data_IF_160789417560
#
_entry.id   IF_160789417560
#
_cell.length_a   1.000
_cell.length_b   1.000
_cell.length_c   1.000
_cell.angle_alpha   90.00
_cell.angle_beta   90.00
_cell.angle_gamma   90.00
#
_symmetry.space_group_name_H-M   'P 1'
#
loop_
_entity.id
_entity.type
_entity.pdbx_description
1 polymer ?
#
# COMPACT_ATOMS: atom_id res chain seq x y z
N UNK A 1 69.53 -42.37 -23.28
CA UNK A 1 69.80 -42.61 -22.37
C UNK A 1 69.52 -41.39 -21.55
N UNK A 2 70.51 -40.06 -22.28
CA UNK A 2 70.40 -38.71 -22.10
C UNK A 2 68.99 -38.08 -22.55
N UNK A 3 69.06 -38.61 -23.39
CA UNK A 3 68.31 -37.25 -24.52
C UNK A 3 66.16 -37.73 -23.14
N UNK A 4 66.17 -38.83 -23.12
CA UNK A 4 65.20 -39.01 -21.88
C UNK A 4 65.48 -38.52 -20.83
N UNK A 5 66.28 -38.38 -20.13
CA UNK A 5 67.05 -37.96 -18.75
C UNK A 5 66.94 -36.17 -19.16
N UNK A 6 66.96 -35.87 -20.22
CA UNK A 6 67.05 -34.15 -20.26
C UNK A 6 64.99 -34.03 -20.15
N UNK A 7 64.57 -34.78 -21.52
CA UNK A 7 63.13 -34.62 -21.13
C UNK A 7 62.52 -34.90 -19.82
N UNK A 8 62.38 -35.67 -19.28
CA UNK A 8 62.41 -35.69 -17.53
C UNK A 8 62.52 -34.72 -17.32
N UNK A 9 63.81 -34.12 -16.97
CA UNK A 9 63.97 -33.06 -16.17
C UNK A 9 63.18 -31.92 -16.39
N UNK A 10 63.15 -31.57 -18.11
CA UNK A 10 62.61 -30.25 -18.51
C UNK A 10 61.02 -30.55 -18.20
N UNK A 11 60.16 -32.02 -18.16
CA UNK A 11 59.24 -32.04 -18.00
C UNK A 11 58.54 -31.74 -16.42
N UNK A 12 60.33 -32.00 -15.71
CA UNK A 12 59.83 -31.76 -14.21
C UNK A 12 59.52 -30.67 -13.82
N UNK A 13 60.84 -29.46 -14.41
CA UNK A 13 61.16 -28.46 -14.32
C UNK A 13 59.17 -27.53 -14.61
N UNK A 14 59.11 -27.80 -15.44
CA UNK A 14 57.76 -27.47 -16.18
C UNK A 14 56.69 -27.61 -15.47
N UNK A 15 56.37 -28.60 -14.82
CA UNK A 15 55.13 -29.09 -14.25
C UNK A 15 55.22 -29.05 -12.67
N UNK A 16 56.46 -28.67 -12.07
CA UNK A 16 56.68 -28.24 -10.72
C UNK A 16 56.61 -26.79 -10.44
N UNK A 17 56.99 -26.17 -11.95
CA UNK A 17 56.58 -24.69 -11.58
C UNK A 17 54.91 -24.21 -11.82
N UNK A 18 54.03 -23.60 -10.57
CA UNK A 18 52.56 -23.45 -11.03
C UNK A 18 52.24 -22.59 -11.95
N UNK A 19 53.36 -21.53 -12.75
CA UNK A 19 53.29 -20.89 -13.67
C UNK A 19 53.26 -21.19 -14.63
N UNK A 20 54.38 -21.58 -15.22
CA UNK A 20 54.45 -22.52 -16.11
C UNK A 20 54.00 -23.57 -16.62
N UNK A 21 53.42 -24.44 -15.36
CA UNK A 21 52.50 -25.29 -15.96
C UNK A 21 51.09 -24.87 -16.41
N UNK A 22 50.31 -23.67 -15.58
CA UNK A 22 49.28 -23.12 -16.02
C UNK A 22 49.68 -22.63 -17.11
N UNK A 23 50.76 -21.58 -18.00
CA UNK A 23 51.45 -21.61 -18.87
C UNK A 23 51.06 -22.55 -20.14
N UNK A 24 51.56 -23.88 -19.86
CA UNK A 24 51.57 -25.03 -20.60
C UNK A 24 50.22 -25.99 -20.71
N UNK A 25 49.56 -25.76 -19.55
CA UNK A 25 47.94 -26.22 -19.17
C UNK A 25 46.89 -25.65 -20.00
N UNK A 26 47.46 -24.03 -20.95
CA UNK A 26 46.57 -23.23 -21.24
C UNK A 26 46.87 -23.30 -22.93
N UNK A 27 47.92 -23.72 -23.05
CA UNK A 27 48.16 -24.11 -24.48
C UNK A 27 47.30 -25.59 -25.13
N UNK A 28 46.91 -26.41 -24.05
CA UNK A 28 46.50 -27.68 -24.73
C UNK A 28 44.94 -27.41 -25.75
N UNK A 29 44.69 -28.66 -26.23
CA UNK A 29 43.53 -27.87 -27.07
C UNK A 29 42.32 -28.14 -26.68
N UNK A 30 41.41 -26.70 -26.96
CA UNK A 30 40.49 -26.81 -26.32
C UNK A 30 39.25 -26.39 -27.27
N UNK A 31 37.82 -26.43 -27.33
CA UNK A 31 36.50 -26.02 -27.42
C UNK A 31 36.26 -24.71 -27.21
N UNK A 32 36.56 -23.40 -27.89
CA UNK A 32 36.68 -22.25 -27.41
C UNK A 32 34.99 -22.34 -27.96
N UNK A 33 34.35 -22.75 -28.30
CA UNK A 33 33.06 -23.12 -28.89
C UNK A 33 31.59 -22.30 -27.73
N UNK A 34 31.02 -21.42 -27.97
CA UNK A 34 29.85 -21.34 -27.09
C UNK A 34 28.70 -20.83 -28.17
N UNK A 35 27.65 -20.92 -28.08
CA UNK A 35 26.57 -20.89 -28.53
C UNK A 35 26.28 -19.45 -28.59
N UNK A 36 25.80 -18.99 -29.87
CA UNK A 36 26.00 -17.26 -29.90
C UNK A 36 24.60 -17.21 -29.91
N UNK A 37 23.59 -18.07 -30.41
CA UNK A 37 21.66 -18.12 -30.35
C UNK A 37 21.47 -19.35 -29.40
N UNK A 38 19.99 -19.17 -28.73
CA UNK A 38 19.60 -20.18 -28.47
C UNK A 38 17.83 -20.25 -28.91
N UNK A 39 17.89 -21.24 -29.62
CA UNK A 39 16.21 -21.45 -29.98
C UNK A 39 15.41 -22.80 -29.26
N UNK A 40 14.72 -22.00 -27.91
CA UNK A 40 14.29 -22.71 -26.87
C UNK A 40 13.07 -23.53 -27.97
N UNK A 41 12.57 -23.24 -28.95
CA UNK A 41 11.29 -24.05 -29.87
C UNK A 41 11.88 -25.41 -29.84
N UNK A 42 13.33 -25.46 -30.58
CA UNK A 42 14.20 -26.64 -31.19
C UNK A 42 15.53 -27.28 -30.44
N UNK A 43 15.84 -26.43 -29.57
CA UNK A 43 16.88 -26.89 -28.82
C UNK A 43 16.60 -27.10 -27.62
N UNK A 44 17.23 -28.30 -26.63
CA UNK A 44 17.15 -28.03 -24.81
C UNK A 44 18.08 -27.54 -24.46
N UNK A 45 17.56 -26.90 -23.51
CA UNK A 45 18.56 -25.42 -22.63
C UNK A 45 19.88 -26.49 -21.86
N UNK A 46 19.47 -27.77 -21.18
CA UNK A 46 20.41 -28.25 -20.40
C UNK A 46 21.57 -28.77 -20.96
N UNK A 47 21.46 -29.58 -22.47
CA UNK A 47 21.82 -30.52 -23.50
C UNK A 47 22.45 -28.98 -24.37
N UNK A 48 22.38 -27.74 -24.73
CA UNK A 48 22.36 -26.65 -25.12
C UNK A 48 23.74 -26.24 -24.39
N UNK A 49 23.38 -25.71 -22.90
CA UNK A 49 24.33 -25.33 -22.02
C UNK A 49 25.51 -25.84 -21.24
N UNK A 50 25.06 -27.02 -20.28
CA UNK A 50 25.58 -27.96 -19.36
C UNK A 50 26.75 -28.07 -20.07
N UNK A 51 27.05 -28.99 -20.80
CA UNK A 51 28.40 -29.64 -21.67
C UNK A 51 29.71 -28.17 -21.79
N UNK A 52 28.92 -26.77 -22.06
CA UNK A 52 30.18 -26.13 -22.43
C UNK A 52 29.88 -24.94 -21.28
N UNK A 53 29.80 -25.25 -20.30
CA UNK A 53 30.08 -24.71 -18.84
C UNK A 53 30.34 -25.95 -18.01
N UNK A 54 30.92 -26.89 -18.35
CA UNK A 54 31.48 -28.06 -17.93
C UNK A 54 32.32 -28.00 -18.14
N UNK A 55 32.92 -27.81 -19.64
CA UNK A 55 34.09 -27.30 -20.31
C UNK A 55 34.95 -26.47 -19.61
N UNK A 56 34.16 -25.11 -19.95
CA UNK A 56 34.75 -23.83 -19.02
C UNK A 56 35.01 -24.13 -17.73
N UNK A 57 34.77 -24.88 -17.25
CA UNK A 57 34.84 -24.48 -15.65
C UNK A 57 36.32 -25.73 -15.53
N UNK A 58 36.94 -25.90 -16.59
CA UNK A 58 38.39 -26.21 -16.35
C UNK A 58 39.57 -25.01 -15.87
N UNK A 59 39.11 -23.80 -16.50
CA UNK A 59 39.64 -22.92 -16.17
C UNK A 59 39.46 -22.24 -15.10
N UNK A 60 38.68 -22.44 -13.93
CA UNK A 60 38.40 -21.68 -13.03
C UNK A 60 39.31 -21.76 -11.61
N UNK A 61 39.22 -20.52 -10.72
CA UNK A 61 40.49 -20.45 -9.92
C UNK A 61 39.79 -21.28 -8.73
N UNK A 62 38.32 -20.99 -8.79
CA UNK A 62 37.41 -21.63 -7.84
C UNK A 62 36.65 -22.92 -8.02
N UNK A 63 37.51 -23.72 -6.72
CA UNK A 63 36.49 -24.93 -6.98
C UNK A 63 35.81 -25.78 -5.50
N UNK A 64 35.01 -26.61 -5.89
CA UNK A 64 34.13 -27.06 -7.33
C UNK A 64 33.34 -25.77 -7.90
N UNK A 65 33.51 -26.02 -9.25
CA UNK A 65 32.55 -25.45 -9.45
C UNK A 65 31.10 -26.21 -9.56
N UNK A 66 30.32 -24.80 -9.48
CA UNK A 66 28.63 -25.64 -9.64
C UNK A 66 28.35 -25.79 -10.77
N UNK A 67 27.43 -26.98 -10.92
CA UNK A 67 26.89 -27.56 -12.10
C UNK A 67 25.34 -26.71 -12.44
N UNK A 68 25.06 -26.65 -13.88
CA UNK A 68 24.04 -26.09 -14.00
C UNK A 68 22.48 -26.44 -13.09
N UNK A 69 22.60 -27.51 -13.39
CA UNK A 69 21.51 -28.97 -12.97
C UNK A 69 20.60 -29.09 -13.54
N UNK A 70 19.11 -29.14 -13.24
CA UNK A 70 17.90 -30.04 -14.09
C UNK A 70 17.25 -28.97 -14.31
N UNK A 71 15.68 -29.13 -14.65
CA UNK A 71 14.69 -28.32 -14.05
C UNK A 71 13.84 -28.79 -12.80
N UNK A 72 14.43 -29.58 -12.31
CA UNK A 72 14.12 -29.80 -10.64
C UNK A 72 14.89 -29.14 -9.81
N UNK A 73 15.96 -28.41 -10.34
CA UNK A 73 16.90 -27.93 -9.45
C UNK A 73 16.25 -26.64 -8.60
N UNK A 74 16.36 -26.35 -7.02
CA UNK A 74 15.74 -25.22 -6.28
C UNK A 74 16.42 -24.44 -6.66
N UNK A 75 15.72 -23.05 -6.89
CA UNK A 75 16.22 -21.69 -7.47
C UNK A 75 17.42 -20.98 -6.82
N UNK A 76 17.40 -20.76 -5.38
CA UNK A 76 18.40 -20.76 -4.66
C UNK A 76 19.81 -21.25 -5.42
N UNK A 77 19.57 -22.62 -5.52
CA UNK A 77 21.21 -23.45 -6.28
C UNK A 77 21.43 -22.55 -7.85
N UNK A 78 20.35 -22.85 -8.30
CA UNK A 78 20.42 -21.43 -10.19
C UNK A 78 21.17 -20.02 -9.64
N UNK A 79 20.63 -19.88 -8.88
CA UNK A 79 20.94 -18.43 -8.07
C UNK A 79 22.56 -18.29 -7.63
N UNK A 80 23.01 -19.33 -7.17
CA UNK A 80 24.36 -19.62 -6.49
C UNK A 80 25.55 -20.10 -7.85
N UNK A 81 24.48 -20.78 -8.45
CA UNK A 81 25.22 -21.04 -9.74
C UNK A 81 25.67 -19.83 -10.66
N UNK A 82 24.62 -19.05 -11.06
CA UNK A 82 24.97 -17.95 -12.33
C UNK A 82 26.00 -16.87 -11.37
N UNK A 83 25.61 -16.61 -9.97
CA UNK A 83 26.62 -16.15 -8.70
C UNK A 83 28.02 -15.83 -9.02
N UNK A 84 28.06 -17.48 -8.96
CA UNK A 84 29.39 -17.96 -9.27
C UNK A 84 30.11 -17.85 -11.03
N UNK A 85 29.15 -17.92 -11.77
CA UNK A 85 29.42 -17.61 -13.21
C UNK A 85 29.78 -16.16 -13.53
N UNK A 86 28.91 -15.46 -12.75
CA UNK A 86 29.26 -13.80 -13.05
C UNK A 86 29.93 -12.64 -12.66
N UNK A 87 30.50 -14.10 -11.27
CA UNK A 87 31.98 -13.77 -10.67
C UNK A 87 32.97 -14.29 -11.18
N UNK A 88 32.91 -15.22 -12.12
CA UNK A 88 34.12 -16.14 -12.87
C UNK A 88 35.50 -15.82 -12.42
N UNK A 89 36.57 -16.35 -12.33
CA UNK A 89 38.04 -15.94 -12.43
C UNK A 89 38.51 -17.00 -12.93
N UNK A 90 39.40 -16.43 -13.92
CA UNK A 90 39.43 -17.77 -14.98
C UNK A 90 41.56 -17.61 -14.78
N UNK A 91 42.06 -19.26 -14.50
CA UNK A 91 43.44 -19.14 -14.69
C UNK A 91 44.14 -19.33 -15.67
N UNK A 92 43.16 -19.41 -17.19
CA UNK A 92 44.10 -19.55 -18.26
C UNK A 92 44.81 -18.62 -18.28
N UNK A 93 45.82 -18.84 -19.12
CA UNK A 93 46.97 -17.98 -19.61
C UNK A 93 46.92 -17.77 -21.04
N UNK A 94 47.98 -16.29 -21.50
CA UNK A 94 47.56 -16.74 -23.00
C UNK A 94 49.06 -15.91 -23.66
N UNK A 95 50.09 -16.47 -22.56
CA UNK A 95 51.70 -16.41 -22.93
C UNK A 95 51.81 -16.78 -24.30
N UNK A 96 51.02 -17.71 -25.02
CA UNK A 96 50.68 -17.65 -26.44
C UNK A 96 51.36 -16.67 -27.34
N UNK A 97 50.17 -15.64 -27.23
CA UNK A 97 50.24 -14.62 -27.82
C UNK A 97 51.38 -14.05 -27.91
N UNK A 98 52.19 -13.85 -27.13
CA UNK A 98 53.39 -13.05 -26.91
C UNK A 98 54.07 -12.81 -28.39
N UNK A 99 54.66 -12.02 -29.01
CA UNK A 99 54.84 -11.68 -30.49
C UNK A 99 56.49 -10.94 -30.08
N UNK A 100 56.67 -10.75 -28.57
CA UNK A 100 58.09 -10.25 -28.85
C UNK A 100 58.92 -11.31 -27.74
N UNK A 101 59.76 -11.98 -27.82
CA UNK A 101 60.71 -13.03 -27.10
C UNK A 101 61.58 -11.55 -26.18
N UNK A 102 61.32 -11.74 -24.64
CA UNK A 102 61.90 -10.61 -24.21
C UNK A 102 63.42 -10.82 -23.93
N UNK A 103 64.06 -12.00 -24.04
CA UNK A 103 65.89 -12.33 -24.02
C UNK A 103 66.08 -11.48 -24.69
N UNK A 104 65.72 -11.08 -25.96
CA UNK A 104 66.45 -10.61 -27.14
C UNK A 104 66.50 -9.29 -26.84
N UNK A 105 66.37 -8.64 -26.13
CA UNK A 105 66.42 -7.31 -26.32
C UNK A 105 67.28 -6.81 -25.77
N UNK A 106 68.32 -5.89 -26.53
CA UNK A 106 69.78 -5.10 -26.63
C UNK A 106 69.82 -4.69 -25.61
N UNK A 107 69.08 -3.75 -24.73
CA UNK A 107 69.24 -2.71 -23.65
C UNK A 107 67.70 -2.60 -22.77
N UNK A 108 67.56 -1.82 -21.47
CA UNK A 108 66.04 -2.07 -20.42
C UNK A 108 65.38 -1.49 -20.96
N UNK A 109 65.27 -0.45 -21.94
CA UNK A 109 64.46 0.29 -22.34
C UNK A 109 63.71 -0.92 -23.64
N UNK A 110 64.31 -1.30 -24.63
CA UNK A 110 63.85 -2.35 -25.57
C UNK A 110 63.26 -3.55 -24.53
N UNK A 111 63.46 -4.02 -23.35
CA UNK A 111 62.88 -4.81 -22.81
C UNK A 111 61.86 -4.53 -21.91
N UNK A 112 61.65 -3.14 -21.56
CA UNK A 112 60.67 -3.00 -21.31
C UNK A 112 59.82 -2.13 -21.86
N UNK A 113 59.47 -2.22 -23.17
CA UNK A 113 58.77 -1.72 -24.65
C UNK A 113 58.15 -3.18 -24.26
N UNK A 114 58.95 -4.29 -25.11
CA UNK A 114 58.37 -5.65 -25.37
C UNK A 114 57.63 -6.04 -24.29
N UNK A 115 57.97 -6.33 -22.94
CA UNK A 115 57.22 -6.30 -22.05
C UNK A 115 55.68 -5.94 -22.33
N UNK A 116 55.68 -4.81 -22.66
CA UNK A 116 54.65 -3.48 -22.27
C UNK A 116 53.71 -4.17 -23.56
N UNK A 117 54.50 -4.38 -25.13
CA UNK A 117 53.46 -5.03 -25.77
C UNK A 117 52.64 -6.48 -25.64
N UNK A 118 53.79 -7.15 -25.08
CA UNK A 118 53.13 -8.67 -24.94
C UNK A 118 52.53 -8.63 -24.08
N UNK A 119 52.43 -7.87 -22.38
CA UNK A 119 51.04 -7.44 -21.84
C UNK A 119 50.15 -6.78 -22.37
N UNK A 120 49.35 -5.81 -23.26
CA UNK A 120 48.71 -5.47 -24.36
C UNK A 120 48.48 -6.40 -24.72
N UNK A 121 48.84 -7.36 -25.25
CA UNK A 121 48.50 -9.08 -26.51
C UNK A 121 47.28 -9.56 -25.43
N UNK A 122 48.47 -10.26 -24.20
CA UNK A 122 47.79 -10.63 -23.19
C UNK A 122 46.28 -9.97 -22.67
N UNK A 123 46.39 -9.08 -22.15
CA UNK A 123 45.22 -8.24 -21.65
C UNK A 123 44.05 -8.10 -22.78
N UNK A 124 44.45 -8.22 -24.17
CA UNK A 124 43.26 -8.19 -25.12
C UNK A 124 42.79 -9.53 -25.18
N UNK A 125 43.43 -10.28 -25.08
CA UNK A 125 43.16 -11.63 -25.41
C UNK A 125 42.29 -12.23 -23.93
N UNK A 126 43.08 -11.83 -22.41
CA UNK A 126 41.76 -12.18 -21.87
C UNK A 126 40.60 -11.15 -21.34
N UNK A 127 40.40 -10.07 -22.66
CA UNK A 127 39.29 -9.16 -22.72
C UNK A 127 38.33 -9.97 -23.49
N UNK A 128 38.59 -10.33 -24.37
CA UNK A 128 38.03 -11.51 -25.29
C UNK A 128 37.33 -12.50 -24.95
N UNK A 129 38.16 -13.16 -23.89
CA UNK A 129 37.56 -14.46 -23.32
C UNK A 129 36.92 -14.33 -22.24
N UNK A 130 36.95 -13.03 -21.73
CA UNK A 130 36.41 -12.38 -20.28
C UNK A 130 34.62 -12.15 -21.08
N UNK A 131 34.68 -11.44 -22.53
CA UNK A 131 33.80 -10.85 -23.04
C UNK A 131 33.15 -12.16 -23.92
N UNK A 132 33.65 -13.76 -24.30
CA UNK A 132 33.11 -14.80 -24.74
C UNK A 132 32.11 -15.76 -23.04
N UNK A 133 32.95 -15.45 -22.08
CA UNK A 133 32.07 -15.72 -21.15
C UNK A 133 30.78 -15.55 -20.48
N UNK A 134 31.17 -13.62 -20.78
CA UNK A 134 29.84 -13.11 -20.30
C UNK A 134 28.86 -13.50 -21.38
N UNK A 135 29.38 -13.47 -22.47
CA UNK A 135 28.16 -13.37 -23.55
C UNK A 135 27.59 -15.14 -23.48
N UNK A 136 27.80 -15.84 -23.19
CA UNK A 136 27.50 -17.59 -22.94
C UNK A 136 26.88 -17.25 -21.28
N UNK A 137 27.07 -16.47 -20.78
CA UNK A 137 26.43 -16.61 -19.14
C UNK A 137 24.97 -15.95 -19.53
N UNK A 138 25.17 -14.33 -20.07
CA UNK A 138 24.10 -13.82 -20.34
C UNK A 138 23.23 -14.31 -21.35
N UNK A 139 23.41 -15.29 -22.60
CA UNK A 139 22.11 -15.81 -23.35
C UNK A 139 21.60 -17.03 -22.34
N UNK A 140 22.57 -17.63 -21.42
CA UNK A 140 21.95 -18.80 -20.56
C UNK A 140 21.09 -18.13 -19.59
N UNK A 141 20.92 -17.25 -18.98
CA UNK A 141 20.59 -16.24 -18.00
C UNK A 141 19.13 -15.73 -18.05
N UNK A 142 19.14 -15.46 -19.54
CA UNK A 142 18.07 -14.98 -20.48
C UNK A 142 17.27 -15.77 -21.03
N UNK A 143 17.78 -16.98 -21.23
CA UNK A 143 16.92 -18.41 -21.61
C UNK A 143 16.71 -19.49 -21.00
N UNK A 144 17.00 -19.78 -19.65
CA UNK A 144 17.52 -20.54 -18.29
C UNK A 144 15.42 -20.64 -18.21
N UNK A 145 14.67 -21.79 -17.81
CA UNK A 145 13.15 -21.81 -18.03
C UNK A 145 13.27 -21.38 -16.54
N UNK A 146 13.89 -21.39 -15.39
CA UNK A 146 13.51 -21.65 -13.65
C UNK A 146 13.57 -20.05 -13.80
N UNK A 147 14.71 -19.19 -14.86
CA UNK A 147 14.82 -17.99 -14.42
C UNK A 147 13.93 -17.40 -14.55
N UNK A 148 13.29 -17.33 -15.99
CA UNK A 148 12.01 -16.63 -16.66
C UNK A 148 10.47 -17.81 -15.72
N UNK A 149 10.54 -18.38 -15.15
CA UNK A 149 9.26 -19.04 -14.75
C UNK A 149 9.33 -17.71 -12.93
N UNK A 150 10.73 -17.51 -12.77
CA UNK A 150 10.52 -16.89 -11.44
C UNK A 150 10.13 -15.25 -11.36
N UNK A 151 11.07 -15.04 -12.42
CA UNK A 151 11.02 -13.76 -12.87
C UNK A 151 9.16 -12.76 -13.40
N UNK A 152 8.76 -14.27 -13.88
CA UNK A 152 7.16 -14.25 -14.27
C UNK A 152 6.46 -14.30 -12.98
N UNK A 153 6.85 -15.01 -11.92
CA UNK A 153 6.10 -14.99 -10.40
C UNK A 153 6.32 -13.98 -9.88
N UNK A 154 7.29 -13.27 -9.51
CA UNK A 154 7.95 -12.30 -9.05
C UNK A 154 6.85 -10.95 -9.53
N UNK A 155 6.90 -10.56 -11.23
CA UNK A 155 6.47 -9.91 -11.86
C UNK A 155 4.57 -10.03 -11.50
N UNK A 156 4.13 -11.21 -11.51
CA UNK A 156 2.55 -11.70 -11.28
C UNK A 156 2.07 -11.21 -9.81
N UNK A 157 3.53 -11.45 -8.54
CA UNK A 157 2.93 -11.22 -7.38
C UNK A 157 2.87 -9.41 -7.11
N UNK A 158 4.08 -9.04 -7.45
CA UNK A 158 4.39 -7.49 -7.66
C UNK A 158 2.60 -6.90 -8.96
N UNK A 159 1.75 -7.80 -9.40
CA UNK A 159 0.68 -6.93 -10.04
C UNK A 159 -0.43 -7.12 -9.30
N UNK A 160 -0.35 -8.62 -8.46
CA UNK A 160 -1.64 -8.81 -7.32
C UNK A 160 -1.60 -7.63 -5.58
N UNK A 161 0.07 -7.51 -5.62
CA UNK A 161 -0.39 -6.68 -4.59
C UNK A 161 -0.38 -5.14 -5.04
N UNK A 162 -0.42 -4.63 -6.55
CA UNK A 162 -0.58 -3.65 -6.83
C UNK A 162 -2.06 -3.58 -7.17
N UNK A 163 -2.56 -4.71 -7.60
CA UNK A 163 -3.83 -4.57 -7.44
C UNK A 163 -4.91 -4.26 -6.29
N UNK A 164 -4.72 -4.89 -5.23
CA UNK A 164 -4.85 -5.63 -4.05
C UNK A 164 -4.77 -3.85 -3.29
N UNK A 165 -3.34 -3.34 -3.16
CA UNK A 165 -3.19 -1.71 -3.20
C UNK A 165 -4.27 -0.93 -3.29
N UNK A 166 -4.46 -1.16 -5.11
CA UNK A 166 -5.84 -0.06 -5.57
C UNK A 166 -7.07 -0.92 -5.35
N UNK A 167 -7.53 -1.89 -4.83
CA UNK A 167 -8.66 -2.13 -4.36
C UNK A 167 -8.86 -1.97 -3.02
N UNK A 168 -7.93 -1.64 -1.85
CA UNK A 168 -8.33 -0.92 -0.58
C UNK A 168 -8.50 0.22 -0.97
N UNK A 169 -7.39 1.28 -1.65
CA UNK A 169 -7.64 2.57 -1.89
C UNK A 169 -9.12 2.96 -2.18
N UNK A 170 -9.77 2.38 -3.19
CA UNK A 170 -10.66 2.58 -3.77
C UNK A 170 -12.40 2.14 -2.81
N UNK A 171 -12.02 1.34 -2.33
CA UNK A 171 -13.21 0.76 -1.47
C UNK A 171 -13.20 2.01 0.68
N UNK A 172 -11.90 2.62 0.66
CA UNK A 172 -11.49 3.54 1.42
C UNK A 172 -12.51 4.71 0.92
N UNK A 173 -12.43 5.10 -0.40
CA UNK A 173 -12.68 5.93 -0.92
C UNK A 173 -13.97 6.42 -1.16
N UNK A 174 -14.47 4.88 -1.57
CA UNK A 174 -16.24 4.62 -1.29
C UNK A 174 -17.10 4.52 -0.35
N UNK A 175 -16.16 4.07 0.88
CA UNK A 175 -16.68 4.02 2.00
C UNK A 175 -16.59 5.33 2.57
N UNK A 176 -15.47 6.22 2.32
CA UNK A 176 -15.82 7.58 2.41
C UNK A 176 -16.75 8.64 1.75
N UNK A 177 -16.78 8.64 1.00
CA UNK A 177 -18.30 9.16 -0.34
C UNK A 177 -19.72 8.87 0.34
N UNK A 178 -19.62 7.58 0.79
CA UNK A 178 -20.86 7.06 1.56
C UNK A 178 -21.23 7.52 2.99
N UNK A 179 -20.18 7.45 3.59
CA UNK A 179 -19.95 7.97 5.19
C UNK A 179 -20.32 9.63 5.03
N UNK A 180 -19.77 10.08 3.61
CA UNK A 180 -20.17 12.05 3.61
C UNK A 180 -21.92 11.93 3.33
N UNK A 181 -22.54 11.45 2.57
CA UNK A 181 -23.76 11.36 1.54
C UNK A 181 -24.72 11.16 3.02
N UNK A 182 -24.27 9.93 3.75
CA UNK A 182 -24.87 9.92 5.15
C UNK A 182 -25.16 11.14 6.10
N UNK A 183 -24.23 11.23 6.45
CA UNK A 183 -23.90 12.74 7.06
C UNK A 183 -24.81 13.74 6.42
N UNK A 184 -24.68 13.96 5.51
CA UNK A 184 -25.60 14.77 4.76
C UNK A 184 -27.06 14.73 5.10
N UNK A 185 -27.12 13.94 4.98
CA UNK A 185 -28.94 13.09 5.03
C UNK A 185 -29.61 12.93 5.87
N UNK A 186 -28.61 12.85 7.39
CA UNK A 186 -28.05 12.60 8.72
C UNK A 186 -29.13 14.61 9.21
N UNK A 187 -28.14 15.34 8.51
CA UNK A 187 -27.68 16.71 9.06
C UNK A 187 -29.36 17.28 8.49
N UNK A 188 -29.18 17.07 7.19
CA UNK A 188 -30.78 17.38 6.62
C UNK A 188 -32.18 17.30 7.06
N UNK A 189 -31.82 15.48 7.73
CA UNK A 189 -33.23 15.42 8.52
C UNK A 189 -33.38 15.83 9.62
N UNK A 190 -32.02 15.89 10.63
CA UNK A 190 -32.16 16.93 11.65
C UNK A 190 -32.48 18.15 11.60
N UNK A 191 -32.27 19.03 10.58
CA UNK A 191 -32.55 20.57 10.39
C UNK A 191 -34.33 20.37 9.90
N UNK A 192 -34.57 19.45 8.98
CA UNK A 192 -36.27 19.53 9.15
C UNK A 192 -36.82 19.22 10.34
N UNK A 193 -36.27 18.28 10.74
CA UNK A 193 -37.14 18.14 12.58
C UNK A 193 -36.72 18.97 13.29
N UNK A 194 -35.80 20.02 13.39
CA UNK A 194 -36.02 20.91 14.32
C UNK A 194 -37.03 22.09 13.98
N UNK A 195 -36.71 22.36 12.38
CA UNK A 195 -38.15 23.38 11.63
C UNK A 195 -39.18 22.94 12.01
N UNK A 196 -39.38 21.57 11.78
CA UNK A 196 -41.01 21.05 12.50
C UNK A 196 -41.46 21.20 13.95
N UNK A 197 -40.34 20.98 14.50
CA UNK A 197 -40.95 21.20 16.20
C UNK A 197 -40.85 22.33 16.73
N UNK A 198 -39.88 23.51 15.95
CA UNK A 198 -40.02 25.33 16.18
C UNK A 198 -41.48 25.59 15.76
N UNK A 199 -41.86 24.82 14.70
CA UNK A 199 -43.15 25.41 14.15
C UNK A 199 -44.27 25.09 14.59
N UNK A 200 -44.29 23.97 15.20
CA UNK A 200 -45.26 23.23 16.20
C UNK A 200 -45.23 23.95 18.04
N UNK A 201 -44.22 24.23 17.85
CA UNK A 201 -44.01 25.02 19.35
C UNK A 201 -44.15 26.46 19.30
N UNK A 202 -44.29 27.21 17.89
CA UNK A 202 -45.01 28.14 17.80
C UNK A 202 -46.22 27.99 17.41
N UNK A 203 -46.71 27.43 16.96
CA UNK A 203 -48.24 26.61 16.81
C UNK A 203 -48.76 26.92 18.25
N UNK A 204 -48.21 26.12 19.26
CA UNK A 204 -48.99 26.03 20.56
C UNK A 204 -48.76 27.01 21.06
N UNK A 205 -47.69 28.16 21.19
CA UNK A 205 -47.64 29.14 21.78
C UNK A 205 -49.21 30.24 21.30
N UNK A 206 -48.94 30.09 19.83
CA UNK A 206 -49.66 31.04 19.05
C UNK A 206 -51.24 30.65 19.92
N UNK A 207 -51.86 29.35 19.70
CA UNK A 207 -53.13 28.88 20.34
C UNK A 207 -53.48 29.06 21.54
N UNK A 208 -52.25 29.22 22.79
CA UNK A 208 -52.27 29.25 24.13
C UNK A 208 -52.01 30.64 24.29
N UNK A 209 -51.78 31.76 23.89
CA UNK A 209 -51.89 32.88 23.37
C UNK A 209 -53.46 33.44 23.27
N UNK A 210 -54.03 32.69 21.99
CA UNK A 210 -55.04 33.32 21.39
C UNK A 210 -56.21 32.84 22.86
N UNK A 211 -56.40 31.84 23.31
CA UNK A 211 -56.90 30.82 24.88
C UNK A 211 -56.60 31.56 25.57
N UNK A 212 -56.01 32.22 25.81
CA UNK A 212 -55.70 33.37 26.73
C UNK A 212 -55.80 34.40 26.62
N UNK A 213 -56.06 35.17 25.57
CA UNK A 213 -56.58 36.69 25.69
C UNK A 213 -58.07 36.41 25.22
N UNK A 214 -58.56 34.93 25.12
CA UNK A 214 -60.15 35.12 24.98
C UNK A 214 -60.63 35.14 26.66
N UNK A 215 -60.04 33.93 27.49
CA UNK A 215 -60.94 33.93 28.66
C UNK A 215 -60.41 35.23 29.59
N UNK A 216 -59.40 36.14 29.08
CA UNK A 216 -59.13 37.34 30.03
C UNK A 216 -59.93 37.87 29.82
N UNK A 217 -60.32 38.36 28.50
CA UNK A 217 -61.91 39.14 27.67
C UNK A 217 -63.11 38.94 28.46
N UNK A 218 -63.04 37.16 28.29
CA UNK A 218 -64.61 36.26 29.00
C UNK A 218 -64.31 36.94 30.83
N UNK A 219 -63.48 36.78 31.63
CA UNK A 219 -63.14 37.02 33.16
C UNK A 219 -63.81 38.96 32.76
N UNK A 220 -63.27 39.69 32.17
CA UNK A 220 -63.72 41.05 32.54
C UNK A 220 -64.97 41.37 32.07
N UNK A 221 -65.55 40.63 30.98
CA UNK A 221 -66.55 40.97 31.23
C UNK A 221 -67.70 40.52 31.95
N UNK A 222 -67.40 39.04 32.82
CA UNK A 222 -68.54 38.75 33.47
C UNK A 222 -67.91 39.90 35.07
N UNK A 223 -66.93 40.14 35.35
CA UNK A 223 -66.61 40.88 36.46
C UNK A 223 -67.73 42.11 36.30
N UNK A 224 -67.83 42.93 35.03
CA UNK A 224 -68.25 44.07 34.49
C UNK A 224 -69.76 43.72 34.48
N UNK A 225 -70.59 42.59 34.25
CA UNK A 225 -71.81 41.99 34.54
C UNK A 225 -72.23 41.90 35.41
N UNK A 226 -71.18 41.41 36.78
CA UNK A 226 -71.35 40.89 37.86
C UNK A 226 -70.65 41.29 38.94
N UNK A 227 -71.11 42.28 39.43
CA UNK A 227 -69.37 42.94 40.01
C UNK A 227 -69.83 42.60 41.40
N UNK A 228 -70.79 42.30 41.80
CA UNK A 228 -70.60 41.38 42.90
C UNK A 228 -70.30 40.04 43.08
N UNK A 229 -69.77 39.62 42.12
CA UNK A 229 -69.08 38.18 42.05
C UNK A 229 -67.47 38.72 42.21
N UNK A 230 -66.89 39.12 40.78
CA UNK A 230 -65.66 39.19 40.71
C UNK A 230 -65.68 41.20 40.87
N UNK A 231 -64.85 41.82 41.40
CA UNK A 231 -64.71 43.26 41.45
C UNK A 231 -63.17 43.46 40.91
N UNK A 232 -63.27 44.69 40.02
CA UNK A 232 -62.07 45.19 39.19
C UNK A 232 -60.53 44.26 39.70
N UNK A 233 -60.37 44.77 40.80
CA UNK A 233 -59.07 44.60 41.34
C UNK A 233 -58.79 42.80 41.51
N UNK A 234 -60.03 41.89 41.72
CA UNK A 234 -60.17 40.71 41.89
C UNK A 234 -59.85 40.31 40.43
N UNK A 235 -60.41 40.78 39.08
CA UNK A 235 -60.41 40.12 38.02
C UNK A 235 -58.90 40.40 36.89
N UNK A 236 -58.07 41.86 37.83
CA UNK A 236 -56.60 42.15 37.55
C UNK A 236 -55.87 40.91 38.08
N UNK A 237 -55.85 40.58 38.75
CA UNK A 237 -55.02 39.36 40.15
C UNK A 237 -55.22 37.98 39.31
N UNK A 238 -56.32 37.96 38.98
CA UNK A 238 -56.48 36.54 38.45
C UNK A 238 -56.49 36.16 36.95
N UNK A 239 -56.46 37.52 36.19
CA UNK A 239 -55.97 37.36 34.66
C UNK A 239 -54.23 37.17 34.56
N UNK A 240 -53.63 37.85 35.86
CA UNK A 240 -51.83 37.95 36.17
C UNK A 240 -52.02 36.29 36.37
N UNK A 241 -51.97 36.30 37.17
CA UNK A 241 -51.75 34.89 37.99
C UNK A 241 -52.02 33.49 37.42
N UNK A 242 -53.25 33.43 37.20
CA UNK A 242 -53.75 32.21 36.37
C UNK A 242 -53.36 31.77 35.03
N UNK A 243 -53.18 30.56 34.10
CA UNK A 243 -53.00 29.99 33.03
C UNK A 243 -54.40 29.45 32.77
N UNK A 244 -54.08 29.81 31.06
CA UNK A 244 -55.65 29.20 30.56
C UNK A 244 -56.84 28.48 31.09
N UNK A 245 -56.14 27.12 31.01
CA UNK A 245 -56.98 26.07 31.47
C UNK A 245 -58.12 26.26 32.96
N UNK A 246 -56.91 27.21 33.81
CA UNK A 246 -57.87 27.11 34.99
C UNK A 246 -58.76 28.41 34.88
N UNK A 247 -58.16 29.15 34.19
CA UNK A 247 -58.85 30.64 33.79
C UNK A 247 -60.28 30.29 33.16
N UNK A 248 -60.57 29.56 32.46
CA UNK A 248 -61.06 28.76 31.42
C UNK A 248 -61.93 28.63 32.98
N UNK A 249 -62.22 27.10 33.28
CA UNK A 249 -62.76 26.66 34.61
C UNK A 249 -63.14 27.39 35.39
N UNK A 250 -62.66 28.62 35.88
CA UNK A 250 -63.22 29.85 36.67
C UNK A 250 -63.99 30.36 35.87
N UNK A 251 -63.61 30.91 34.59
CA UNK A 251 -65.34 31.66 34.06
C UNK A 251 -66.30 30.53 33.60
N UNK A 252 -66.14 29.36 33.62
CA UNK A 252 -67.38 28.18 33.27
C UNK A 252 -67.96 28.10 34.65
N UNK A 253 -67.48 28.20 35.83
CA UNK A 253 -68.10 28.04 37.07
C UNK A 253 -68.58 29.16 37.53
N UNK A 254 -68.16 30.67 37.26
CA UNK A 254 -68.92 32.02 36.73
C UNK A 254 -69.97 32.03 36.07
N UNK A 255 -70.03 31.41 35.26
CA UNK A 255 -71.35 31.03 33.99
C UNK A 255 -72.23 30.22 34.48
N UNK A 256 -71.94 29.19 35.13
CA UNK A 256 -72.94 28.24 35.96
C UNK A 256 -73.83 28.75 37.14
N UNK A 257 -73.00 29.46 37.99
CA UNK A 257 -73.49 30.35 38.64
C UNK A 257 -74.40 31.35 38.64
N UNK A 258 -74.28 32.12 37.54
CA UNK A 258 -74.86 33.02 37.14
C UNK A 258 -75.98 32.73 36.27
N UNK A 259 -75.99 31.02 35.44
CA UNK A 259 -77.20 30.88 34.51
C UNK A 259 -77.96 30.31 35.33
N UNK A 260 -77.91 29.30 36.85
CA UNK A 260 -78.86 29.16 37.62
C UNK A 260 -79.59 29.95 38.54
N UNK A 261 -79.69 31.09 38.11
CA UNK A 261 -80.71 32.45 38.34
C UNK A 261 -80.61 32.37 39.88
N UNK A 262 -79.44 32.58 40.49
CA UNK A 262 -78.71 33.49 41.61
C UNK A 262 -79.00 32.80 43.18
N UNK A 263 -78.90 31.55 42.85
CA UNK A 263 -78.97 31.04 44.30
C UNK A 263 -77.92 31.47 44.89
N UNK A 264 -77.89 31.87 46.05
CA UNK A 264 -77.24 32.41 47.24
C UNK A 264 -76.20 31.33 47.28
N UNK A 265 -76.00 30.22 46.91
CA UNK A 265 -74.96 29.19 47.85
C UNK A 265 -74.29 29.02 46.36
N UNK A 266 -74.51 29.02 45.41
CA UNK A 266 -73.71 28.79 44.07
C UNK A 266 -73.04 30.38 43.72
N UNK A 267 -73.60 31.32 44.07
CA UNK A 267 -72.61 33.05 43.84
C UNK A 267 -71.70 32.72 45.16
N UNK A 268 -71.78 32.49 46.55
CA UNK A 268 -71.01 32.15 47.52
C UNK A 268 -69.76 31.81 46.81
N UNK A 269 -70.33 30.40 47.04
CA UNK A 269 -69.22 29.23 46.06
C UNK A 269 -68.44 29.77 44.86
N UNK A 270 -68.64 30.37 43.89
CA UNK A 270 -67.77 30.55 42.82
C UNK A 270 -67.27 32.04 43.52
N UNK A 271 -67.79 33.16 44.55
CA UNK A 271 -67.16 34.35 44.85
C UNK A 271 -65.63 33.51 45.72
N UNK A 272 -65.90 32.20 46.77
CA UNK A 272 -64.88 31.81 47.14
C UNK A 272 -63.56 31.25 46.97
N UNK A 273 -64.82 30.74 45.55
CA UNK A 273 -63.45 30.57 44.45
C UNK A 273 -62.35 31.10 44.02
N UNK A 274 -63.06 32.19 43.59
CA UNK A 274 -62.55 33.35 42.67
C UNK A 274 -61.38 34.26 43.74
N UNK A 275 -61.68 34.17 45.25
CA UNK A 275 -60.96 34.84 46.07
C UNK A 275 -59.54 34.31 46.40
N UNK A 276 -59.83 32.28 46.83
CA UNK A 276 -59.24 31.74 47.24
C UNK A 276 -57.81 31.05 45.63
N UNK A 277 -58.59 31.90 44.41
CA UNK A 277 -57.17 31.76 43.50
C UNK A 277 -56.80 33.00 42.83
N UNK A 278 -56.84 34.36 43.56
CA UNK A 278 -56.54 35.03 43.78
C UNK A 278 -55.12 35.11 44.96
N UNK A 279 -55.66 34.68 46.12
CA UNK A 279 -54.76 34.53 46.99
C UNK A 279 -53.90 33.52 47.03
N UNK A 280 -53.75 32.27 46.36
CA UNK A 280 -52.75 31.43 46.34
C UNK A 280 -51.62 31.72 45.50
#
# INVERSE_FOLDING_TARGET
GDEMFKAITEAFELLSNAKKRREFDSLDDFDDSVPSSFDGATEDFYDAFAPVFERNSRWSETQPTPLLGDSGTPFDAVAAFYNFWFDFKSWRDFADVDEHTVSDASFREERRWMERQNDKLRQKKRKEEQARLTALIELAYTHDPRVKAMAEAEKDQKRRAKAERHARVEEEKERAVRAEVEKRAQADAEAERQKAEAAERKRLKERAAKLMRKQRARLRALAKAHPELCDEALCEALCLRLKGERLEELCNLVDAAVASGGGSEALEIARAELQKEAEA
#
